data_IF_926993381673
#
_entry.id   IF_926993381673
#
_cell.length_a   1.000
_cell.length_b   1.000
_cell.length_c   1.000
_cell.angle_alpha   90.00
_cell.angle_beta   90.00
_cell.angle_gamma   90.00
#
_symmetry.space_group_name_H-M   'P 1'
#
loop_
_entity.id
_entity.type
_entity.pdbx_description
1 polymer ?
#
# COMPACT_ATOMS: atom_id res chain seq x y z
N UNK A 1 -15.06 1.98 8.89
CA UNK A 1 -13.82 1.41 9.23
C UNK A 1 -14.29 0.90 10.51
N UNK A 2 -13.60 -0.57 10.76
CA UNK A 2 -13.38 -0.89 11.91
C UNK A 2 -12.60 -1.27 12.27
N UNK A 3 -11.86 -0.96 13.94
CA UNK A 3 -10.71 -0.72 13.93
C UNK A 3 -10.75 -1.32 15.44
N UNK A 4 -9.50 -1.49 15.99
CA UNK A 4 -9.43 -2.12 17.81
C UNK A 4 -10.08 -3.49 17.44
N UNK A 5 -10.92 -4.40 17.21
CA UNK A 5 -11.30 -5.53 17.24
C UNK A 5 -11.03 -6.61 15.57
N UNK A 6 -10.86 -7.71 16.27
CA UNK A 6 -11.10 -8.48 14.86
C UNK A 6 -12.27 -8.39 14.48
N UNK A 7 -12.68 -8.91 12.55
CA UNK A 7 -13.70 -8.72 12.25
C UNK A 7 -13.48 -9.31 10.52
N UNK A 8 -14.51 -9.90 10.17
CA UNK A 8 -14.78 -11.22 8.95
C UNK A 8 -15.21 -10.42 7.69
N UNK A 9 -15.33 -8.93 7.75
CA UNK A 9 -15.28 -8.46 6.78
C UNK A 9 -14.78 -8.50 5.04
N UNK A 10 -13.27 -9.26 5.53
CA UNK A 10 -12.20 -9.31 4.63
C UNK A 10 -12.68 -10.89 3.94
N UNK A 11 -13.37 -11.38 4.62
CA UNK A 11 -13.67 -13.35 4.30
C UNK A 11 -15.55 -13.03 3.29
N UNK A 12 -15.95 -12.30 4.21
CA UNK A 12 -17.66 -11.97 3.22
C UNK A 12 -17.14 -11.28 2.05
N UNK A 13 -16.34 -10.37 2.05
CA UNK A 13 -15.96 -10.12 0.83
C UNK A 13 -15.44 -10.67 -0.53
N UNK A 14 -14.56 -11.67 -0.26
CA UNK A 14 -14.07 -12.83 -0.69
C UNK A 14 -15.15 -13.66 -1.63
N UNK A 15 -15.82 -14.13 -0.32
CA UNK A 15 -17.11 -15.01 -0.50
C UNK A 15 -17.91 -14.66 -1.67
N UNK A 16 -18.14 -13.22 -1.15
CA UNK A 16 -19.45 -12.24 -2.51
C UNK A 16 -18.50 -12.48 -3.73
N UNK A 17 -17.52 -12.51 -4.19
CA UNK A 17 -16.77 -12.02 -5.23
C UNK A 17 -16.23 -13.35 -5.80
N UNK A 18 -16.42 -14.66 -5.26
CA UNK A 18 -16.06 -15.81 -5.43
C UNK A 18 -16.82 -16.16 -6.71
N UNK A 19 -16.20 -17.10 -7.74
CA UNK A 19 -17.44 -17.44 -8.61
C UNK A 19 -18.72 -18.42 -8.15
N UNK A 20 -18.12 -19.75 -7.23
CA UNK A 20 -19.29 -20.83 -7.12
C UNK A 20 -20.56 -19.91 -6.01
N UNK A 21 -19.93 -19.31 -5.33
CA UNK A 21 -21.24 -18.23 -4.44
C UNK A 21 -22.13 -16.80 -5.01
N UNK A 22 -21.12 -16.58 -6.57
CA UNK A 22 -21.97 -15.53 -7.04
C UNK A 22 -22.89 -16.79 -8.13
N UNK A 23 -22.95 -17.92 -8.98
CA UNK A 23 -23.07 -18.81 -9.50
C UNK A 23 -24.87 -19.47 -8.70
N UNK A 24 -24.51 -19.30 -7.39
CA UNK A 24 -25.17 -20.09 -6.19
C UNK A 24 -25.01 -21.59 -6.41
N UNK A 25 -24.04 -22.09 -6.94
CA UNK A 25 -23.44 -23.83 -6.89
C UNK A 25 -22.64 -23.85 -5.75
N UNK A 26 -23.22 -23.60 -4.47
CA UNK A 26 -23.05 -24.03 -3.28
C UNK A 26 -23.40 -25.00 -2.78
N UNK A 27 -22.98 -25.42 -1.37
CA UNK A 27 -22.90 -26.79 -0.78
C UNK A 27 -23.44 -26.30 0.28
N UNK A 28 -23.57 -26.99 1.15
CA UNK A 28 -23.71 -26.88 3.19
C UNK A 28 -22.15 -26.97 3.33
N UNK A 29 -21.17 -27.35 2.92
CA UNK A 29 -19.68 -27.78 3.08
C UNK A 29 -19.01 -26.47 2.13
N UNK A 30 -19.46 -25.35 2.01
CA UNK A 30 -18.72 -24.75 0.66
C UNK A 30 -17.23 -23.79 1.32
N UNK A 31 -17.43 -23.60 2.92
CA UNK A 31 -16.84 -22.37 3.14
C UNK A 31 -15.21 -23.64 3.87
N UNK A 32 -15.77 -25.28 4.31
CA UNK A 32 -14.06 -25.81 4.43
C UNK A 32 -13.51 -25.99 2.85
N UNK A 33 -14.86 -26.37 1.77
CA UNK A 33 -14.04 -27.05 0.20
C UNK A 33 -13.33 -25.82 0.22
N UNK A 34 -13.33 -24.15 0.27
CA UNK A 34 -12.92 -22.72 -0.25
C UNK A 34 -11.75 -22.84 0.78
N UNK A 35 -11.95 -22.36 1.89
CA UNK A 35 -11.06 -22.45 2.51
C UNK A 35 -10.75 -23.21 3.64
N UNK A 36 -10.11 -24.58 3.67
CA UNK A 36 -9.62 -25.34 4.16
C UNK A 36 -8.80 -25.43 4.98
N UNK A 37 -7.67 -25.04 5.08
CA UNK A 37 -6.65 -23.61 5.95
C UNK A 37 -7.25 -22.69 6.42
N UNK A 38 -8.38 -22.17 6.92
CA UNK A 38 -8.81 -21.23 6.80
C UNK A 38 -8.85 -19.89 6.20
N UNK A 39 -9.04 -18.70 6.34
CA UNK A 39 -9.20 -17.48 5.27
C UNK A 39 -7.63 -16.99 5.58
N UNK A 40 -6.91 -17.16 4.31
CA UNK A 40 -5.42 -16.17 4.71
C UNK A 40 -5.16 -14.91 3.71
N UNK A 41 -5.88 -14.58 3.34
CA UNK A 41 -6.09 -13.25 2.72
C UNK A 41 -6.61 -13.21 0.83
N UNK A 42 -6.94 -12.31 0.26
CA UNK A 42 -6.97 -12.23 -0.88
C UNK A 42 -5.64 -12.14 -1.76
N UNK A 43 -5.32 -12.98 -3.03
CA UNK A 43 -4.14 -12.30 -3.85
C UNK A 43 -4.00 -11.90 -4.65
N UNK A 44 -3.40 -10.58 -4.70
CA UNK A 44 -3.31 -9.88 -5.96
C UNK A 44 -3.20 -10.07 -7.45
N UNK A 45 -4.14 -9.82 -8.40
CA UNK A 45 -3.33 -9.89 -9.84
C UNK A 45 -2.55 -9.35 -9.87
N UNK A 46 -1.43 -9.70 -11.07
CA UNK A 46 -0.55 -7.89 -11.38
C UNK A 46 -0.84 -7.07 -11.46
N UNK A 47 -2.31 -6.82 -12.34
CA UNK A 47 -2.81 -5.38 -12.22
C UNK A 47 -3.24 -4.63 -10.67
N UNK A 48 -3.74 -5.26 -9.92
CA UNK A 48 -3.87 -5.12 -8.47
C UNK A 48 -2.72 -4.61 -7.59
N UNK A 49 -1.65 -5.45 -7.80
CA UNK A 49 -0.54 -4.97 -7.53
C UNK A 49 0.43 -3.49 -7.82
N UNK A 50 0.03 -3.64 -8.99
CA UNK A 50 0.58 -2.22 -9.90
C UNK A 50 0.09 -1.27 -8.92
N UNK A 51 -1.52 -1.29 -8.93
CA UNK A 51 -2.37 -0.19 -8.79
C UNK A 51 -2.04 -0.33 -6.94
N UNK A 52 -1.91 -1.08 -6.41
CA UNK A 52 -1.83 -0.89 -4.93
C UNK A 52 0.27 -0.23 -4.45
N UNK A 53 0.82 -0.72 -5.78
CA UNK A 53 2.15 0.09 -5.66
C UNK A 53 2.13 1.44 -5.75
N UNK A 54 1.66 1.75 -6.72
CA UNK A 54 1.00 2.88 -7.26
C UNK A 54 0.33 3.94 -6.27
N UNK A 55 -0.93 3.49 -6.41
CA UNK A 55 -1.21 4.11 -4.56
C UNK A 55 -0.36 4.21 -3.49
N UNK A 56 0.22 3.35 -2.84
CA UNK A 56 1.04 3.68 -1.92
C UNK A 56 2.10 4.64 -2.86
N UNK A 57 2.69 4.71 -3.66
CA UNK A 57 3.96 5.35 -4.01
C UNK A 57 3.47 7.14 -4.60
N UNK A 58 2.18 6.82 -4.95
CA UNK A 58 1.48 8.55 -5.06
C UNK A 58 1.47 9.22 -3.67
N UNK A 59 0.74 8.46 -2.59
CA UNK A 59 0.97 8.98 -1.26
C UNK A 59 1.96 9.31 -0.60
N UNK A 60 3.26 8.96 -0.75
CA UNK A 60 4.65 9.42 0.01
C UNK A 60 5.28 9.99 -1.35
N UNK A 61 4.06 10.30 -2.35
CA UNK A 61 4.66 10.97 -2.95
C UNK A 61 4.24 12.57 -2.46
N UNK A 62 2.87 12.78 -2.43
CA UNK A 62 2.28 14.06 -1.93
C UNK A 62 2.55 13.97 -0.38
N UNK A 63 3.21 13.21 0.80
CA UNK A 63 3.86 13.40 1.56
C UNK A 63 4.49 14.18 1.86
N UNK A 64 5.49 14.05 0.98
CA UNK A 64 7.19 14.71 0.15
C UNK A 64 6.78 16.06 0.31
N UNK A 65 5.87 16.17 -0.81
CA UNK A 65 5.38 17.46 -1.76
C UNK A 65 5.24 18.14 -0.55
N UNK A 66 4.10 17.86 0.11
CA UNK A 66 3.67 18.51 1.36
C UNK A 66 4.58 19.22 2.45
N UNK A 67 5.40 17.90 2.61
CA UNK A 67 6.67 18.34 3.88
C UNK A 67 7.32 19.49 3.47
N UNK A 68 7.86 19.69 1.85
CA UNK A 68 8.25 20.88 1.46
C UNK A 68 7.83 21.58 1.34
N UNK A 69 6.30 22.13 1.72
CA UNK A 69 5.94 23.29 1.97
C UNK A 69 5.96 23.70 3.08
N UNK A 70 7.03 24.73 3.65
CA UNK A 70 6.93 25.64 4.63
C UNK A 70 6.61 26.41 4.80
N UNK A 71 6.09 26.70 5.61
CA UNK A 71 5.50 28.37 5.74
C UNK A 71 6.49 29.40 6.74
N UNK A 72 6.75 30.75 6.43
CA UNK A 72 7.18 31.61 7.08
C UNK A 72 8.90 31.26 7.15
N UNK A 73 9.87 30.91 5.75
CA UNK A 73 10.69 30.45 5.32
C UNK A 73 12.03 31.73 5.01
N UNK A 74 12.49 32.24 5.99
CA UNK A 74 13.01 33.24 5.27
C UNK A 74 14.55 33.09 4.27
N UNK A 75 14.79 32.30 4.13
CA UNK A 75 15.88 31.79 3.23
C UNK A 75 15.25 31.63 1.92
N UNK A 76 16.49 32.65 1.25
CA UNK A 76 16.66 32.62 -0.70
C UNK A 76 15.94 31.65 -1.16
N UNK A 77 14.21 31.69 -1.74
CA UNK A 77 14.13 30.89 -2.46
C UNK A 77 14.00 30.77 -4.04
N UNK A 78 15.37 31.25 -4.86
CA UNK A 78 16.41 31.58 -5.98
C UNK A 78 16.17 30.25 -6.89
N UNK A 79 15.63 28.96 -6.22
CA UNK A 79 16.21 27.98 -6.38
C UNK A 79 14.88 26.48 -6.43
N UNK A 80 14.10 27.11 -5.36
CA UNK A 80 12.79 26.84 -5.02
C UNK A 80 11.46 25.78 -6.53
N UNK A 81 12.10 24.63 -6.61
CA UNK A 81 11.27 24.30 -7.69
C UNK A 81 10.01 23.96 -6.82
N UNK A 82 8.85 24.17 -7.26
CA UNK A 82 6.95 24.26 -6.40
C UNK A 82 7.18 22.33 -6.79
N UNK A 83 6.36 21.91 -5.28
CA UNK A 83 6.77 20.84 -4.48
C UNK A 83 6.23 19.75 -5.47
N UNK A 84 5.14 20.30 -6.01
CA UNK A 84 4.06 19.21 -6.84
C UNK A 84 4.51 19.17 -8.21
N UNK A 85 5.47 20.10 -9.39
CA UNK A 85 5.97 20.03 -10.40
C UNK A 85 7.69 19.08 -10.14
N UNK A 86 7.64 18.76 -8.56
CA UNK A 86 8.69 17.67 -8.84
C UNK A 86 8.74 15.76 -9.43
N UNK A 87 9.46 15.71 -10.37
CA UNK A 87 9.48 14.22 -10.00
C UNK A 87 9.83 13.05 -9.35
N UNK A 88 9.31 12.72 -8.37
CA UNK A 88 10.02 11.64 -7.49
C UNK A 88 10.13 10.22 -8.00
N UNK A 89 11.26 9.82 -7.42
CA UNK A 89 11.97 8.04 -7.70
C UNK A 89 12.23 7.86 -6.11
N UNK A 90 11.04 6.68 -6.54
CA UNK A 90 11.57 5.57 -5.27
C UNK A 90 11.27 4.16 -6.16
N UNK A 91 11.70 3.21 -5.21
CA UNK A 91 11.36 1.82 -5.13
C UNK A 91 10.75 1.49 -4.65
N UNK A 92 9.77 0.72 -5.18
CA UNK A 92 8.40 0.28 -3.91
C UNK A 92 8.60 -1.93 -3.90
N UNK A 93 8.25 -2.29 -3.02
CA UNK A 93 8.22 -3.47 -2.72
C UNK A 93 6.84 -4.09 -1.91
N UNK A 94 6.74 -5.30 -2.77
CA UNK A 94 5.54 -5.53 -1.73
C UNK A 94 6.19 -6.90 -1.12
N UNK A 95 5.85 -7.09 -0.02
CA UNK A 95 6.22 -8.15 1.16
C UNK A 95 5.25 -9.53 0.76
N UNK A 96 6.52 -10.67 0.26
CA UNK A 96 5.68 -11.85 -0.44
C UNK A 96 6.06 -12.49 0.94
N UNK A 97 5.36 -13.55 1.04
CA UNK A 97 5.32 -14.46 2.42
C UNK A 97 6.79 -14.97 2.52
N UNK A 98 6.92 -15.25 4.14
CA UNK A 98 8.57 -15.57 4.72
C UNK A 98 9.02 -16.32 2.97
N UNK A 99 10.26 -16.36 2.59
CA UNK A 99 11.05 -17.09 2.31
C UNK A 99 11.57 -16.27 0.74
N UNK A 100 10.54 -16.15 -0.03
CA UNK A 100 11.00 -15.19 -1.73
C UNK A 100 11.22 -13.64 -1.70
N UNK A 101 12.12 -13.25 -2.22
CA UNK A 101 12.49 -11.91 -2.44
C UNK A 101 11.54 -11.55 -3.25
N UNK A 102 11.43 -10.06 -2.40
CA UNK A 102 10.30 -8.75 -2.70
C UNK A 102 10.59 -8.81 -3.67
N UNK A 103 9.50 -8.38 -5.15
CA UNK A 103 9.92 -8.09 -5.70
C UNK A 103 10.05 -6.42 -6.07
N UNK A 104 11.08 -6.08 -6.44
CA UNK A 104 11.22 -4.39 -6.49
C UNK A 104 11.00 -3.50 -7.68
N UNK A 105 10.39 -2.84 -7.80
CA UNK A 105 9.40 -2.28 -8.97
C UNK A 105 9.73 -1.03 -8.91
N UNK A 106 10.91 -0.77 -10.00
CA UNK A 106 11.10 1.58 -9.86
C UNK A 106 9.65 2.05 -10.03
N UNK A 107 9.43 3.20 -9.24
CA UNK A 107 8.52 3.74 -9.56
C UNK A 107 8.84 5.24 -10.11
N UNK A 108 8.28 6.17 -10.83
CA UNK A 108 8.43 6.94 -10.98
C UNK A 108 7.09 7.88 -10.97
N UNK A 109 6.87 8.84 -9.79
CA UNK A 109 5.83 9.33 -9.68
C UNK A 109 5.82 11.06 -10.19
N UNK A 110 4.95 11.69 -10.67
CA UNK A 110 4.59 13.11 -11.18
C UNK A 110 3.01 13.23 -10.78
N UNK A 111 3.32 14.58 -10.54
CA UNK A 111 1.59 15.39 -10.29
C UNK A 111 1.27 15.95 -11.23
N UNK A 112 0.38 15.67 -12.10
CA UNK A 112 -0.17 16.16 -13.58
C UNK A 112 -0.54 18.02 -13.25
N UNK A 113 -0.31 18.80 -13.85
CA UNK A 113 -0.57 20.21 -13.67
C UNK A 113 -0.24 20.74 -12.24
N UNK A 114 0.55 20.02 -11.42
CA UNK A 114 0.65 20.24 -10.01
C UNK A 114 -0.29 20.14 -9.21
N UNK A 115 -1.40 19.10 -9.62
CA UNK A 115 -2.66 19.01 -8.68
C UNK A 115 -2.31 17.89 -7.89
N UNK A 116 -2.59 18.03 -6.33
CA UNK A 116 -2.32 17.24 -5.54
C UNK A 116 -3.10 15.61 -5.52
N UNK A 117 -3.97 15.98 -6.60
CA UNK A 117 -4.97 14.83 -6.67
C UNK A 117 -5.25 14.20 -8.34
N UNK A 118 -3.99 14.54 -9.04
CA UNK A 118 -4.01 13.73 -10.09
C UNK A 118 -2.56 13.64 -10.26
N UNK A 119 -2.05 11.97 -9.98
CA UNK A 119 -0.74 11.73 -9.91
C UNK A 119 -0.84 10.48 -10.73
N UNK A 120 0.36 10.93 -11.65
CA UNK A 120 1.09 9.79 -12.59
C UNK A 120 2.06 9.00 -12.71
N UNK A 121 2.10 7.63 -12.41
CA UNK A 121 2.97 6.89 -11.87
C UNK A 121 3.62 5.82 -13.05
N UNK A 122 4.41 5.62 -12.75
CA UNK A 122 5.47 5.05 -13.84
C UNK A 122 5.92 3.57 -13.31
N UNK A 123 5.55 2.56 -13.28
CA UNK A 123 6.16 1.33 -12.65
C UNK A 123 6.91 0.30 -13.78
N UNK A 124 8.18 0.52 -14.07
CA UNK A 124 8.87 -0.52 -14.89
C UNK A 124 8.57 -0.41 -15.97
N UNK A 125 7.98 0.85 -16.59
CA UNK A 125 7.86 0.84 -18.24
C UNK A 125 6.44 1.38 -18.82
N UNK A 126 5.38 0.69 -17.26
CA UNK A 126 3.65 1.01 -17.67
C UNK A 126 3.83 2.20 -16.91
N UNK A 127 2.85 2.69 -17.38
CA UNK A 127 2.08 4.04 -16.80
C UNK A 127 0.51 3.70 -16.10
N UNK A 128 0.70 4.23 -15.03
CA UNK A 128 -0.93 4.11 -14.09
C UNK A 128 -1.67 5.67 -13.70
N UNK A 129 -2.14 6.03 -14.44
CA UNK A 129 -2.89 7.45 -13.68
C UNK A 129 -3.45 7.36 -12.90
N UNK A 130 -3.64 8.17 -11.51
CA UNK A 130 -4.61 7.86 -10.31
C UNK A 130 -5.19 9.38 -10.71
N UNK A 131 -6.30 9.50 -10.79
CA UNK A 131 -6.99 10.43 -10.12
C UNK A 131 -8.10 9.89 -8.58
N UNK A 132 -8.27 11.28 -8.29
CA UNK A 132 -8.79 11.47 -6.63
C UNK A 132 -8.31 11.93 -5.27
N UNK A 133 -9.29 11.47 -4.49
CA UNK A 133 -8.57 11.83 -3.02
C UNK A 133 -7.65 11.49 -2.32
N UNK A 134 -6.11 11.95 -2.62
CA UNK A 134 -4.93 10.93 -2.22
C UNK A 134 -4.73 11.70 -1.11
N UNK A 135 -5.92 12.06 0.60
CA UNK A 135 -5.17 12.08 1.39
C UNK A 135 -4.77 11.40 1.82
N UNK A 136 -3.71 11.52 3.18
CA UNK A 136 -3.25 10.48 4.12
C UNK A 136 -4.16 10.61 5.09
N UNK A 137 -4.99 11.91 5.41
CA UNK A 137 -5.81 12.39 6.87
C UNK A 137 -7.01 10.95 6.80
N UNK A 138 -7.30 10.95 5.52
CA UNK A 138 -8.49 10.00 5.70
C UNK A 138 -8.45 8.56 5.60
N UNK A 139 -8.97 8.05 6.37
CA UNK A 139 -8.82 6.46 6.64
C UNK A 139 -9.77 5.44 5.40
N UNK A 140 -10.14 6.71 4.73
CA UNK A 140 -10.88 5.78 3.22
C UNK A 140 -10.63 6.56 2.56
N UNK A 141 -10.07 6.45 1.36
CA UNK A 141 -9.72 6.77 0.49
C UNK A 141 -10.46 6.04 -1.03
N UNK A 142 -11.50 6.82 -1.99
CA UNK A 142 -11.95 6.21 -3.11
C UNK A 142 -10.76 7.18 -4.15
N UNK A 143 -10.40 6.28 -5.14
CA UNK A 143 -9.47 6.86 -5.70
C UNK A 143 -9.92 6.34 -7.41
N UNK A 144 -10.11 6.57 -8.50
CA UNK A 144 -9.78 6.03 -9.66
C UNK A 144 -8.40 5.85 -10.22
N UNK A 145 -8.47 4.32 -10.94
CA UNK A 145 -6.79 4.55 -11.25
C UNK A 145 -7.15 3.71 -12.91
N UNK A 146 -6.63 4.63 -13.96
CA UNK A 146 -7.19 4.10 -15.07
C UNK A 146 -8.58 4.14 -15.97
N UNK A 147 -9.53 4.72 -14.64
CA UNK A 147 -10.70 4.89 -15.04
C UNK A 147 -11.44 3.76 -14.42
N UNK A 148 -10.92 3.16 -13.58
CA UNK A 148 -11.33 2.15 -12.36
C UNK A 148 -11.86 2.82 -11.17
N UNK A 149 -12.99 2.92 -10.58
CA UNK A 149 -13.39 3.19 -9.11
C UNK A 149 -12.51 2.24 -8.22
N UNK A 150 -11.41 2.66 -7.13
CA UNK A 150 -11.12 1.62 -6.26
C UNK A 150 -11.50 2.73 -4.90
N UNK A 151 -11.55 1.46 -4.02
CA UNK A 151 -11.92 2.29 -2.61
C UNK A 151 -10.53 1.36 -1.70
N UNK A 152 -9.78 2.21 -1.44
CA UNK A 152 -8.73 1.40 -0.58
C UNK A 152 -8.30 2.05 1.24
N UNK A 153 -8.05 1.69 2.20
CA UNK A 153 -7.82 2.19 3.16
C UNK A 153 -6.59 2.26 3.96
N UNK A 154 -6.32 3.35 4.72
CA UNK A 154 -4.74 3.31 5.26
C UNK A 154 -4.76 3.02 6.74
N UNK A 155 -4.27 1.74 7.02
CA UNK A 155 -4.00 0.72 7.88
C UNK A 155 -2.95 1.54 8.89
N UNK A 156 -2.31 1.30 8.18
CA UNK A 156 -0.54 2.33 9.32
C UNK A 156 0.32 2.66 8.33
N UNK A 157 0.77 3.24 8.87
CA UNK A 157 2.33 4.54 8.42
C UNK A 157 3.27 4.76 9.11
N UNK A 158 4.83 4.13 8.62
CA UNK A 158 5.60 3.54 9.02
C UNK A 158 6.79 4.41 8.14
N UNK A 159 7.79 4.60 8.58
CA UNK A 159 8.69 5.69 8.01
C UNK A 159 9.42 4.60 6.71
N UNK A 160 9.14 4.94 5.49
CA UNK A 160 9.30 4.24 4.48
C UNK A 160 8.48 2.72 3.88
N UNK A 161 7.53 2.84 4.48
CA UNK A 161 6.38 1.28 4.67
C UNK A 161 4.86 2.12 5.02
N UNK A 162 3.93 2.04 3.88
CA UNK A 162 2.21 2.04 4.31
C UNK A 162 2.08 1.19 4.26
N UNK A 163 0.88 0.79 5.07
CA UNK A 163 0.16 -0.62 5.08
C UNK A 163 -1.22 0.36 4.52
N UNK A 164 -1.46 -0.27 3.04
CA UNK A 164 -3.15 -0.14 2.58
C UNK A 164 -3.40 -1.44 2.77
N UNK A 165 -4.93 -1.50 3.28
CA UNK A 165 -5.78 -2.67 3.01
C UNK A 165 -6.23 -2.22 1.27
N UNK A 166 -6.54 -3.27 0.71
CA UNK A 166 -7.16 -3.51 -0.62
C UNK A 166 -7.76 -4.71 -0.47
N UNK A 167 -9.20 -5.42 -0.69
CA UNK A 167 -10.15 -6.37 -0.90
C UNK A 167 -10.08 -6.59 0.87
N UNK A 168 -9.81 -6.26 1.40
CA UNK A 168 -10.02 -6.50 2.83
C UNK A 168 -8.81 -7.12 3.51
N UNK A 169 -7.72 -7.15 2.47
CA UNK A 169 -6.18 -7.80 3.08
C UNK A 169 -4.91 -6.65 3.14
N UNK A 170 -4.32 -6.62 4.10
CA UNK A 170 -3.12 -5.63 4.56
C UNK A 170 -2.45 -5.93 3.75
N UNK A 171 -1.87 -4.99 2.77
CA UNK A 171 -0.57 -5.37 2.00
C UNK A 171 0.12 -3.94 2.88
N UNK A 172 1.91 -4.50 3.06
CA UNK A 172 2.77 -3.64 3.90
C UNK A 172 3.53 -3.20 2.50
N UNK A 173 3.50 -2.43 2.09
CA UNK A 173 3.86 -1.71 0.91
C UNK A 173 5.08 -0.53 0.98
N UNK A 174 6.52 -1.16 0.81
CA UNK A 174 7.77 -0.54 1.09
C UNK A 174 7.76 0.57 -0.14
N UNK A 175 7.66 1.72 0.33
CA UNK A 175 8.03 2.72 -0.87
C UNK A 175 9.57 3.86 -0.60
N UNK A 176 10.38 3.40 -0.74
CA UNK A 176 11.65 3.84 -0.58
C UNK A 176 12.58 4.61 -1.28
N UNK A 177 13.43 5.90 -0.80
CA UNK A 177 14.29 6.32 -2.39
C UNK A 177 15.33 5.21 -2.74
N UNK A 178 15.63 5.10 -3.74
CA UNK A 178 16.84 4.14 -4.29
C UNK A 178 18.10 3.89 -2.90
N UNK A 179 18.74 5.21 -2.75
CA UNK A 179 19.75 5.60 -2.05
C UNK A 179 19.39 4.16 -0.94
N UNK A 180 18.20 4.78 -0.10
CA UNK A 180 17.89 3.91 1.04
C UNK A 180 17.84 2.51 1.15
N UNK A 181 17.27 1.88 -0.58
CA UNK A 181 16.97 0.46 -0.47
C UNK A 181 18.33 -0.11 -0.65
N UNK A 182 19.34 0.72 -1.19
CA UNK A 182 20.71 0.46 -1.32
C UNK A 182 21.52 -0.13 -0.19
N UNK A 183 21.12 1.37 0.76
CA UNK A 183 21.54 0.76 2.34
C UNK A 183 20.81 0.04 3.22
N UNK A 184 19.67 -0.78 2.63
CA UNK A 184 18.99 -1.31 3.44
C UNK A 184 19.13 -2.93 3.32
N UNK A 185 20.12 -3.20 2.35
CA UNK A 185 20.83 -4.30 1.77
C UNK A 185 22.05 -4.48 2.51
N UNK A 186 21.96 -3.72 3.73
CA UNK A 186 23.57 -4.08 4.78
C UNK A 186 23.09 -4.08 5.86
N UNK A 187 21.18 -4.29 6.40
CA UNK A 187 21.07 -3.91 7.38
C UNK A 187 20.81 -5.53 7.47
N UNK A 188 21.05 -6.27 8.43
CA UNK A 188 20.81 -7.60 9.36
C UNK A 188 19.19 -7.70 9.37
N UNK A 189 18.80 -8.62 9.64
CA UNK A 189 17.76 -9.25 10.26
C UNK A 189 17.52 -9.06 10.98
N UNK A 190 16.51 -8.50 12.15
CA UNK A 190 16.31 -8.58 13.36
C UNK A 190 15.81 -10.35 13.87
N UNK A 191 16.83 -10.20 15.01
CA UNK A 191 15.92 -11.55 15.91
C UNK A 191 14.91 -11.59 16.10
N UNK A 192 14.14 -13.26 15.81
CA UNK A 192 12.85 -13.79 16.78
C UNK A 192 12.95 -13.15 17.93
N UNK A 193 12.59 -12.34 19.03
CA UNK A 193 12.85 -12.57 20.34
C UNK A 193 11.88 -13.83 20.73
N UNK A 194 12.75 -14.89 21.43
CA UNK A 194 12.31 -16.10 22.15
C UNK A 194 11.37 -16.06 22.65
N UNK A 195 9.91 -16.13 22.67
CA UNK A 195 8.85 -16.22 23.15
C UNK A 195 8.64 -17.56 24.51
N UNK A 196 9.62 -17.57 25.04
CA UNK A 196 9.13 -19.02 25.57
C UNK A 196 7.86 -19.82 26.68
N UNK A 197 7.49 -21.09 26.38
CA UNK A 197 6.30 -21.49 26.77
C UNK A 197 5.76 -21.32 28.33
N UNK A 198 6.94 -20.23 29.29
CA UNK A 198 6.34 -20.46 30.24
C UNK A 198 5.84 -18.96 30.36
N UNK A 199 4.69 -18.53 30.64
CA UNK A 199 3.90 -17.19 30.95
C UNK A 199 4.59 -16.63 32.59
N UNK A 200 5.99 -16.00 32.53
CA UNK A 200 5.89 -15.45 34.18
C UNK A 200 4.88 -13.91 34.20
N UNK A 201 4.62 -13.76 35.78
CA UNK A 201 3.87 -12.66 35.82
C UNK A 201 4.42 -11.51 35.60
N UNK A 202 3.82 -10.44 34.69
CA UNK A 202 4.51 -8.88 34.42
C UNK A 202 4.50 -8.06 35.68
N UNK A 203 4.05 -8.68 36.60
CA UNK A 203 4.28 -7.83 37.83
C UNK A 203 4.99 -8.47 39.00
#
# INVERSE_FOLDING_TARGET
VIRGVTHNIPLLRDIVQEKRFRTGDITTKYLPEVYPEGFQGTVLTPTEQETVIAFAAALNARKLARANQYLNQNKQRSTHVASFSKTYKFVSSLPVKEGERATEHAVEVSFVNGDANKAKVLIGGKTVDISGNLSLSLPVNSIEVNGEHITTQIVGKRAGEITVLYKGTPFKVKVLPEQAVKYLQNMKEKAKVDLSTVVLSPM
#
